data_IF_953293704532
#
_entry.id   IF_953293704532
#
_cell.length_a   1.000
_cell.length_b   1.000
_cell.length_c   1.000
_cell.angle_alpha   90.00
_cell.angle_beta   90.00
_cell.angle_gamma   90.00
#
_symmetry.space_group_name_H-M   'P 1'
#
loop_
_entity.id
_entity.type
_entity.pdbx_description
1 polymer ?
#
# COMPACT_ATOMS: atom_id res chain seq x y z
N UNK A 1 -41.02 -33.32 11.54
CA UNK A 1 -40.48 -32.78 10.81
C UNK A 1 -39.04 -32.02 10.26
N UNK A 2 -37.52 -32.28 10.01
CA UNK A 2 -36.41 -31.53 10.03
C UNK A 2 -36.41 -30.46 9.18
N UNK A 3 -36.55 -29.69 10.31
CA UNK A 3 -35.67 -27.94 8.85
C UNK A 3 -34.29 -27.96 9.22
N UNK A 4 -33.45 -27.71 8.03
CA UNK A 4 -31.98 -27.89 7.60
C UNK A 4 -31.57 -26.91 8.49
N UNK A 5 -30.36 -26.98 9.05
CA UNK A 5 -28.90 -26.06 9.53
C UNK A 5 -28.63 -25.40 8.16
N UNK A 6 -28.75 -24.54 7.26
CA UNK A 6 -28.22 -24.09 6.27
C UNK A 6 -27.35 -22.52 6.92
N UNK A 7 -25.84 -23.01 7.49
CA UNK A 7 -25.44 -21.93 7.54
C UNK A 7 -23.63 -22.72 7.03
N UNK A 8 -23.63 -22.12 5.47
CA UNK A 8 -22.85 -22.13 4.81
C UNK A 8 -21.88 -20.95 5.10
N UNK A 9 -20.55 -21.94 6.27
CA UNK A 9 -19.19 -21.22 6.46
C UNK A 9 -18.66 -20.31 5.77
N UNK A 10 -18.52 -19.26 5.54
CA UNK A 10 -17.68 -18.19 4.43
C UNK A 10 -16.40 -19.25 4.63
N UNK A 11 -15.64 -19.73 3.50
CA UNK A 11 -13.95 -19.97 4.08
C UNK A 11 -13.13 -18.87 3.88
N UNK A 12 -12.51 -18.61 5.14
CA UNK A 12 -11.72 -17.76 4.96
C UNK A 12 -10.41 -18.18 4.35
N UNK A 13 -9.73 -16.86 3.34
CA UNK A 13 -8.98 -16.69 2.47
C UNK A 13 -7.84 -17.90 3.12
N UNK A 14 -7.43 -18.87 2.28
CA UNK A 14 -5.89 -19.48 2.57
C UNK A 14 -4.66 -18.38 3.04
N UNK A 15 -3.93 -18.68 3.50
CA UNK A 15 -2.99 -18.05 4.10
C UNK A 15 -1.48 -18.75 3.99
N UNK A 16 -0.46 -18.41 4.30
CA UNK A 16 0.98 -19.07 4.45
C UNK A 16 0.57 -20.18 4.87
N UNK A 17 0.19 -20.75 6.27
CA UNK A 17 0.18 -21.53 7.16
C UNK A 17 -0.76 -22.56 6.51
N UNK A 18 -1.61 -22.87 5.80
CA UNK A 18 -2.20 -23.53 5.02
C UNK A 18 -1.83 -24.22 4.25
N UNK A 19 -1.18 -23.52 3.33
CA UNK A 19 0.03 -23.57 3.00
C UNK A 19 1.44 -24.50 2.97
N UNK A 20 1.99 -23.90 4.25
CA UNK A 20 2.29 -24.87 5.07
C UNK A 20 2.84 -26.34 5.62
N UNK A 21 1.19 -26.09 6.03
CA UNK A 21 0.17 -27.55 6.27
C UNK A 21 0.21 -28.56 5.16
N UNK A 22 -0.34 -27.97 4.27
CA UNK A 22 -1.08 -28.54 3.45
C UNK A 22 0.73 -29.75 2.50
N UNK A 23 1.89 -28.85 2.64
CA UNK A 23 3.08 -28.97 2.39
C UNK A 23 3.68 -30.05 3.24
N UNK A 24 3.83 -30.29 4.71
CA UNK A 24 4.46 -30.64 5.59
C UNK A 24 6.02 -29.71 5.59
N UNK A 25 5.84 -28.64 5.42
CA UNK A 25 6.92 -27.88 5.04
C UNK A 25 6.94 -26.67 6.23
N UNK A 26 7.97 -25.85 6.63
CA UNK A 26 8.10 -24.50 7.98
C UNK A 26 7.56 -23.76 7.04
N UNK A 27 6.90 -22.49 7.86
CA UNK A 27 6.12 -21.33 7.04
C UNK A 27 7.35 -20.44 6.72
N UNK A 28 8.61 -20.39 7.19
CA UNK A 28 9.59 -19.62 6.12
C UNK A 28 10.39 -20.48 4.87
N UNK A 29 9.81 -21.47 4.64
CA UNK A 29 10.39 -22.31 3.63
C UNK A 29 9.59 -21.51 2.22
N UNK A 30 8.00 -21.46 2.73
CA UNK A 30 6.71 -21.04 1.82
C UNK A 30 7.02 -19.62 1.92
N UNK A 31 7.76 -18.91 2.81
CA UNK A 31 8.08 -17.77 2.50
C UNK A 31 9.01 -17.20 1.37
N UNK A 32 10.04 -18.09 1.84
CA UNK A 32 11.42 -17.93 0.60
C UNK A 32 10.59 -18.45 -0.49
N UNK A 33 9.84 -19.55 -0.79
CA UNK A 33 9.44 -19.54 -2.36
C UNK A 33 8.87 -18.90 -2.64
N UNK A 34 7.25 -18.11 -2.40
CA UNK A 34 6.88 -17.31 -2.78
C UNK A 34 7.66 -15.73 -3.00
N UNK A 35 8.64 -15.62 -2.02
CA UNK A 35 9.56 -14.40 -2.48
C UNK A 35 10.74 -14.50 -3.26
N UNK A 36 11.12 -15.96 -3.90
CA UNK A 36 12.14 -15.70 -4.20
C UNK A 36 13.17 -15.36 -3.17
N UNK A 37 13.64 -15.88 -1.94
CA UNK A 37 14.76 -15.52 -1.41
C UNK A 37 15.56 -16.75 -1.64
N UNK A 38 16.89 -16.50 -1.78
CA UNK A 38 17.80 -17.77 -1.50
C UNK A 38 17.92 -18.57 -0.32
N UNK A 39 18.34 -20.16 -0.95
CA UNK A 39 18.36 -21.11 0.66
C UNK A 39 17.27 -22.11 0.14
N UNK A 40 16.34 -22.19 -1.11
CA UNK A 40 15.22 -23.09 -0.97
C UNK A 40 15.91 -23.97 -2.33
N UNK A 41 15.22 -24.95 -1.99
CA UNK A 41 15.50 -26.42 -3.47
C UNK A 41 14.37 -25.91 -4.61
N UNK A 42 15.16 -25.91 -5.54
CA UNK A 42 13.86 -25.31 -6.72
C UNK A 42 12.61 -26.66 -6.52
N UNK A 43 12.95 -27.44 -6.27
CA UNK A 43 11.65 -28.68 -6.63
C UNK A 43 10.81 -28.40 -5.23
N UNK A 44 11.19 -27.67 -4.11
CA UNK A 44 10.71 -27.36 -3.09
C UNK A 44 9.72 -26.33 -3.29
N UNK A 45 10.36 -25.28 -3.66
CA UNK A 45 10.03 -23.63 -4.67
C UNK A 45 8.82 -24.39 -5.37
N UNK A 46 8.55 -24.92 -6.88
CA UNK A 46 8.01 -25.30 -7.63
C UNK A 46 6.43 -26.21 -6.52
N UNK A 47 6.58 -27.20 -5.68
CA UNK A 47 5.50 -27.80 -5.06
C UNK A 47 4.96 -26.11 -4.03
N UNK A 48 5.26 -25.47 -3.37
CA UNK A 48 4.92 -24.31 -2.93
C UNK A 48 4.15 -23.63 -4.00
N UNK A 49 4.89 -23.02 -4.76
CA UNK A 49 3.76 -22.37 -5.90
C UNK A 49 3.01 -22.79 -6.58
N UNK A 50 2.79 -24.50 -6.96
CA UNK A 50 1.70 -24.92 -7.09
C UNK A 50 0.89 -25.31 -6.34
N UNK A 51 1.11 -25.12 -4.77
CA UNK A 51 0.14 -25.13 -4.02
C UNK A 51 -0.65 -23.85 -3.94
N UNK A 52 0.14 -23.16 -3.53
CA UNK A 52 -0.43 -21.82 -3.48
C UNK A 52 -1.33 -21.31 -4.67
N UNK A 53 -1.17 -21.86 -5.70
CA UNK A 53 -2.27 -21.86 -6.70
C UNK A 53 -3.61 -22.35 -6.51
N UNK A 54 -3.23 -24.03 -6.37
CA UNK A 54 -4.41 -24.68 -5.89
C UNK A 54 -5.57 -24.11 -4.72
N UNK A 55 -4.70 -23.72 -3.78
CA UNK A 55 -5.00 -22.86 -2.65
C UNK A 55 -5.77 -21.25 -3.19
N UNK A 56 -5.87 -20.74 -4.18
CA UNK A 56 -5.88 -19.71 -4.24
C UNK A 56 -5.43 -18.67 -3.63
N UNK A 57 -4.18 -18.91 -3.13
CA UNK A 57 -3.57 -17.69 -2.24
C UNK A 57 -3.15 -16.36 -2.69
N UNK A 58 -3.80 -15.78 -2.00
CA UNK A 58 -3.16 -13.75 -2.39
C UNK A 58 -3.04 -13.68 -0.95
N UNK A 59 -1.50 -13.24 -1.73
CA UNK A 59 -0.31 -11.98 -0.29
C UNK A 59 -1.86 -11.09 0.49
N UNK A 60 -2.31 -11.15 1.70
CA UNK A 60 -2.60 -10.44 1.80
C UNK A 60 -1.69 -9.22 2.77
N UNK A 61 -1.70 -8.05 1.65
CA UNK A 61 -0.27 -6.99 1.85
C UNK A 61 -0.73 -6.34 3.70
N UNK A 62 -2.20 -6.16 3.84
CA UNK A 62 -2.92 -5.84 4.89
C UNK A 62 -2.50 -6.26 6.12
N UNK A 63 -2.30 -7.68 5.98
CA UNK A 63 -1.96 -8.47 7.76
C UNK A 63 -0.64 -8.25 7.37
N UNK A 64 0.36 -8.08 6.12
CA UNK A 64 1.53 -8.23 6.05
C UNK A 64 2.17 -6.59 6.54
N UNK A 65 1.13 -5.55 6.85
CA UNK A 65 1.55 -4.57 7.36
C UNK A 65 1.18 -4.33 8.89
N UNK A 66 0.12 -4.95 9.20
CA UNK A 66 -0.67 -5.30 10.76
C UNK A 66 0.30 -6.07 11.62
N UNK A 67 1.49 -6.75 10.43
CA UNK A 67 2.54 -7.31 12.13
C UNK A 67 3.95 -6.15 12.05
N UNK A 68 3.93 -4.99 10.90
CA UNK A 68 5.21 -4.43 11.42
C UNK A 68 4.52 -3.59 12.26
N UNK A 69 3.59 -3.17 13.10
CA UNK A 69 2.79 -2.62 14.26
C UNK A 69 3.00 -0.96 13.95
N UNK A 70 3.71 -0.61 12.73
CA UNK A 70 3.96 0.79 11.93
C UNK A 70 2.82 1.80 11.74
N UNK A 71 2.32 2.49 12.62
CA UNK A 71 1.49 3.65 11.80
C UNK A 71 1.58 4.63 10.13
N UNK A 72 2.22 4.39 9.62
CA UNK A 72 2.63 5.79 8.94
C UNK A 72 1.63 6.87 8.42
N UNK A 73 2.25 8.05 8.60
CA UNK A 73 1.26 9.00 7.78
C UNK A 73 1.83 9.40 6.73
N UNK A 74 1.00 9.54 5.67
CA UNK A 74 0.74 9.79 4.30
C UNK A 74 0.46 11.19 4.15
N UNK A 75 1.30 11.89 3.51
CA UNK A 75 0.77 13.43 3.02
C UNK A 75 -0.14 13.85 1.87
N UNK A 76 -0.64 13.83 1.70
CA UNK A 76 -1.83 13.89 0.13
C UNK A 76 -2.22 16.01 -0.30
N UNK A 77 -1.33 16.48 -0.91
CA UNK A 77 -1.44 17.41 -1.21
C UNK A 77 -2.41 17.45 -2.82
N UNK A 78 -3.29 18.32 -2.81
CA UNK A 78 -4.46 18.33 -4.05
C UNK A 78 -4.68 19.68 -4.13
N UNK A 79 -4.87 20.25 -5.53
CA UNK A 79 -5.50 21.61 -5.16
C UNK A 79 -7.23 21.62 -5.02
N UNK A 80 -7.67 23.08 -5.25
CA UNK A 80 -9.23 23.01 -5.06
C UNK A 80 -9.72 23.41 -6.48
N UNK A 81 -9.03 23.74 -7.64
CA UNK A 81 -9.46 24.17 -8.82
C UNK A 81 -9.60 22.40 -9.51
N UNK A 82 -10.61 22.27 -10.40
CA UNK A 82 -11.27 21.45 -11.24
C UNK A 82 -11.54 20.23 -10.18
N UNK A 83 -12.34 21.16 -9.26
CA UNK A 83 -12.67 19.58 -8.42
C UNK A 83 -13.22 18.54 -8.53
N UNK A 84 -14.17 18.72 -10.09
CA UNK A 84 -14.45 16.87 -10.49
C UNK A 84 -13.53 16.05 -10.82
N UNK A 85 -12.55 16.63 -11.03
CA UNK A 85 -10.81 15.95 -11.61
C UNK A 85 -10.06 15.28 -9.99
N UNK A 86 -9.89 16.17 -9.09
CA UNK A 86 -9.52 16.19 -7.82
C UNK A 86 -9.97 15.41 -6.47
N UNK A 87 -11.39 15.81 -6.94
CA UNK A 87 -12.44 15.07 -5.61
C UNK A 87 -12.03 13.40 -6.10
N UNK A 88 -12.68 12.89 -7.43
CA UNK A 88 -12.52 11.77 -8.41
C UNK A 88 -10.98 11.26 -7.79
N UNK A 89 -10.04 12.15 -7.73
CA UNK A 89 -8.18 11.52 -7.37
C UNK A 89 -8.83 11.14 -5.76
N UNK A 90 -9.28 12.46 -4.96
CA UNK A 90 -9.50 11.24 -3.74
C UNK A 90 -9.68 10.71 -3.30
N UNK A 91 -11.03 10.57 -3.38
CA UNK A 91 -11.67 8.98 -3.47
C UNK A 91 -11.51 7.96 -3.58
N UNK A 92 -10.40 7.91 -4.63
CA UNK A 92 -9.43 6.70 -5.64
C UNK A 92 -8.19 6.25 -4.42
N UNK A 93 -7.75 7.46 -3.84
CA UNK A 93 -6.49 7.43 -3.10
C UNK A 93 -7.44 6.77 -1.57
N UNK A 94 -8.47 7.26 -1.05
CA UNK A 94 -9.29 6.77 0.40
C UNK A 94 -9.69 5.20 -0.08
N UNK A 95 -10.43 4.91 -1.35
CA UNK A 95 -10.33 3.57 -1.80
C UNK A 95 -9.43 2.72 -1.78
N UNK A 96 -8.41 3.27 -2.18
CA UNK A 96 -6.96 2.29 -2.03
C UNK A 96 -6.49 1.88 -1.09
N UNK A 97 -6.67 2.95 -0.26
CA UNK A 97 -5.93 3.41 1.16
C UNK A 97 -7.18 2.24 2.15
N UNK A 98 -8.18 2.04 2.05
CA UNK A 98 -9.24 1.31 3.07
C UNK A 98 -9.01 0.44 3.61
N UNK A 99 -7.85 -1.13 3.01
CA UNK A 99 -7.70 -2.34 3.35
C UNK A 99 -6.22 -2.22 4.30
N UNK A 100 -5.75 -0.42 4.21
CA UNK A 100 -4.75 -0.46 5.33
C UNK A 100 -5.32 0.42 6.31
N UNK A 101 -6.64 1.34 6.68
CA UNK A 101 -6.85 1.98 7.59
C UNK A 101 -6.59 2.14 8.84
N UNK A 102 -6.11 0.98 9.02
CA UNK A 102 -5.62 0.20 11.23
C UNK A 102 -4.08 0.52 10.56
N UNK A 103 -3.62 0.76 9.87
CA UNK A 103 -2.17 1.29 9.81
C UNK A 103 -1.27 2.66 8.36
N UNK A 104 -2.67 3.05 8.01
CA UNK A 104 -2.21 4.18 7.26
C UNK A 104 -3.21 5.78 7.46
N UNK A 105 -2.05 6.27 8.10
CA UNK A 105 -3.35 8.08 8.54
C UNK A 105 -3.02 8.57 7.26
N UNK A 106 -4.21 8.94 6.84
CA UNK A 106 -3.91 9.90 5.46
C UNK A 106 -4.39 11.20 6.04
N UNK A 107 -3.37 12.17 5.63
CA UNK A 107 -3.21 13.83 5.80
C UNK A 107 -3.66 14.28 4.98
N UNK A 108 -5.47 14.59 4.34
CA UNK A 108 -5.44 15.31 2.68
C UNK A 108 -5.08 17.03 3.47
N UNK A 109 -4.40 17.89 2.31
CA UNK A 109 -3.97 19.29 1.98
C UNK A 109 -4.07 19.63 1.12
N UNK A 110 -4.96 20.73 0.44
CA UNK A 110 -5.40 21.79 -0.41
C UNK A 110 -4.81 22.44 -0.36
N UNK A 111 -4.69 23.09 -1.63
CA UNK A 111 -4.11 24.78 -2.17
C UNK A 111 -5.02 25.17 -3.13
N UNK A 112 -5.18 26.30 -3.21
CA UNK A 112 -5.92 27.29 -4.62
C UNK A 112 -5.61 26.29 -5.77
N UNK A 113 -4.61 26.50 -6.03
CA UNK A 113 -4.50 26.12 -8.12
C UNK A 113 -2.67 25.77 -8.36
N UNK A 114 -3.00 24.84 -8.95
CA UNK A 114 -1.42 24.13 -9.30
C UNK A 114 -0.39 25.31 -9.50
N UNK A 115 0.34 24.85 -8.37
CA UNK A 115 1.80 26.02 -8.39
C UNK A 115 1.50 26.76 -7.79
N UNK A 116 0.52 27.14 -6.72
CA UNK A 116 0.29 27.79 -6.09
C UNK A 116 0.17 27.49 -4.59
N UNK A 117 1.18 27.57 -3.52
CA UNK A 117 0.99 26.89 -2.21
C UNK A 117 1.64 25.19 -2.02
N UNK A 118 1.77 24.68 -3.39
CA UNK A 118 2.20 23.25 -3.13
C UNK A 118 3.58 23.30 -2.35
N UNK A 119 4.44 23.76 -2.93
CA UNK A 119 5.75 23.78 -2.04
C UNK A 119 5.87 24.34 -0.93
N UNK A 120 5.24 25.02 0.25
CA UNK A 120 4.89 25.61 1.21
C UNK A 120 3.97 24.26 2.30
N UNK A 121 2.99 23.70 1.43
CA UNK A 121 2.86 22.28 1.82
C UNK A 121 4.15 20.93 2.14
N UNK A 122 4.57 21.34 1.18
CA UNK A 122 5.51 20.16 0.68
C UNK A 122 6.34 20.38 2.17
N UNK A 123 7.21 21.99 2.31
CA UNK A 123 8.14 21.85 3.52
C UNK A 123 7.35 21.59 4.96
N UNK A 124 6.38 22.39 4.80
CA UNK A 124 5.52 21.73 6.48
C UNK A 124 5.04 20.08 6.49
N UNK A 125 4.95 18.79 5.32
CA UNK A 125 5.01 17.66 5.50
C UNK A 125 5.81 17.26 5.88
N UNK A 126 7.25 17.73 5.49
CA UNK A 126 8.81 17.63 5.81
C UNK A 126 8.51 17.62 7.26
N UNK A 127 8.40 18.48 8.12
CA UNK A 127 8.60 19.18 9.34
C UNK A 127 7.50 18.21 10.11
N UNK A 128 6.62 17.78 9.62
CA UNK A 128 5.66 17.18 10.69
C UNK A 128 5.45 15.72 10.84
N UNK A 129 6.71 14.94 10.21
CA UNK A 129 7.17 13.88 10.17
C UNK A 129 6.26 12.81 9.28
N UNK A 130 5.84 12.97 8.57
CA UNK A 130 5.18 12.17 7.19
C UNK A 130 6.42 11.34 7.22
N UNK A 131 5.65 9.94 6.67
CA UNK A 131 6.06 8.86 6.08
C UNK A 131 6.20 8.46 4.83
N UNK A 132 5.32 9.31 3.42
CA UNK A 132 5.32 9.51 2.74
C UNK A 132 4.19 10.57 2.00
N UNK A 133 4.91 11.35 0.54
CA UNK A 133 3.81 12.52 -0.14
C UNK A 133 3.41 11.64 -1.07
N UNK A 134 1.98 11.99 -1.45
CA UNK A 134 1.40 12.49 -2.42
C UNK A 134 1.13 13.38 -3.10
N UNK A 135 1.17 13.93 -4.38
CA UNK A 135 1.47 15.41 -4.87
C UNK A 135 1.18 15.58 -5.93
N UNK A 136 0.05 16.61 -6.39
CA UNK A 136 0.10 17.01 -8.14
C UNK A 136 1.25 17.98 -8.38
N UNK A 137 2.14 17.96 -8.34
CA UNK A 137 3.37 19.16 -8.92
C UNK A 137 3.03 20.36 -10.13
N UNK A 138 2.59 21.62 -9.52
CA UNK A 138 1.68 22.37 -10.26
C UNK A 138 3.54 23.08 -11.25
N UNK A 139 4.69 23.34 -10.55
CA UNK A 139 5.80 23.66 -11.04
C UNK A 139 6.91 22.86 -10.44
N UNK A 140 7.08 21.62 -11.39
CA UNK A 140 8.02 20.67 -11.42
C UNK A 140 9.66 21.17 -10.59
N UNK A 141 10.09 22.68 -11.68
CA UNK A 141 11.32 23.26 -10.96
C UNK A 141 11.33 23.28 -9.87
N UNK A 142 10.31 23.72 -9.15
CA UNK A 142 9.99 24.49 -7.58
C UNK A 142 10.22 23.32 -6.64
N UNK A 143 9.56 22.11 -7.10
CA UNK A 143 9.68 21.08 -6.10
C UNK A 143 10.52 20.14 -6.55
N UNK A 144 11.65 19.86 -7.01
CA UNK A 144 12.65 19.57 -7.31
C UNK A 144 13.88 19.35 -6.45
N UNK A 145 13.75 20.38 -5.86
CA UNK A 145 14.98 20.80 -4.68
C UNK A 145 14.43 19.82 -3.31
N UNK A 146 13.40 19.90 -2.91
CA UNK A 146 12.37 19.32 -2.03
C UNK A 146 11.86 17.54 -2.00
N UNK A 147 11.58 17.39 -3.25
CA UNK A 147 12.01 15.70 -4.08
C UNK A 147 13.42 15.34 -3.30
N UNK A 148 14.02 15.81 -4.25
CA UNK A 148 15.44 15.60 -3.33
C UNK A 148 15.87 14.95 -1.84
N UNK A 149 15.41 16.27 -1.08
CA UNK A 149 15.43 16.30 0.37
C UNK A 149 14.79 15.56 1.02
N UNK A 150 13.20 15.21 0.32
CA UNK A 150 12.07 13.84 0.89
C UNK A 150 13.46 12.68 0.65
N UNK A 151 13.90 12.54 -0.56
CA UNK A 151 15.00 11.47 -0.89
C UNK A 151 15.76 11.05 0.05
N UNK A 152 16.54 12.26 0.63
CA UNK A 152 17.88 11.94 1.43
C UNK A 152 16.79 12.20 2.61
N UNK A 153 15.85 12.06 2.88
CA UNK A 153 15.42 11.52 4.35
C UNK A 153 14.60 10.17 4.44
N UNK A 154 14.59 9.70 3.50
CA UNK A 154 14.23 8.41 3.09
C UNK A 154 12.80 8.28 3.05
N UNK A 155 12.19 9.48 2.54
CA UNK A 155 10.45 9.80 2.39
C UNK A 155 10.37 9.50 1.05
N UNK A 156 9.65 8.36 0.70
CA UNK A 156 9.08 8.33 -1.04
C UNK A 156 7.77 9.35 -1.04
N UNK A 157 8.06 10.18 -2.30
CA UNK A 157 7.34 10.79 -2.82
C UNK A 157 6.54 10.42 -4.19
N UNK A 158 5.29 10.65 -4.09
CA UNK A 158 4.52 10.19 -5.51
C UNK A 158 4.44 11.79 -6.18
N UNK A 159 4.27 11.45 -7.38
CA UNK A 159 3.82 12.74 -8.13
C UNK A 159 2.81 12.14 -8.91
N UNK A 160 1.44 12.48 -9.10
CA UNK A 160 0.24 12.61 -9.70
C UNK A 160 -0.17 13.30 -11.13
N UNK A 161 -0.72 12.94 -12.15
CA UNK A 161 -1.24 13.96 -13.04
C UNK A 161 0.08 14.53 -13.81
N UNK A 162 1.55 14.33 -14.07
CA UNK A 162 2.53 14.80 -14.23
C UNK A 162 2.15 14.73 -15.69
N UNK A 163 2.11 15.71 -16.72
CA UNK A 163 2.49 15.61 -17.84
C UNK A 163 4.07 16.11 -18.02
N UNK A 164 4.70 15.18 -18.24
CA UNK A 164 6.37 15.08 -17.98
C UNK A 164 6.81 15.72 -19.35
#
# INVERSE_FOLDING_TARGET
>A
MKRSDQNGSRKRPAGIKDIADALGVSIGTVDRALHGRPGINPLTRARVLKMAQTLQYRPNVAARHLKLNKKLRISVHLPREIASFFDALREGIQEAAQPFETSIDLDFRTYPHLGEGDVELFSAALETGTNGLILVPGHPADLKPWIRNAARRHIPVVCIATDA
#
